data_IF_228275293023
#
_entry.id   IF_228275293023
#
_cell.length_a   1.000
_cell.length_b   1.000
_cell.length_c   1.000
_cell.angle_alpha   90.00
_cell.angle_beta   90.00
_cell.angle_gamma   90.00
#
_symmetry.space_group_name_H-M   'P 1'
#
loop_
_entity.id
_entity.type
_entity.pdbx_description
1 polymer ?
#
# COMPACT_ATOMS: atom_id res chain seq x y z
N UNK A 1 11.71 -6.57 2.45
CA UNK A 1 10.79 -6.37 1.37
C UNK A 1 10.86 -5.22 1.90
N UNK A 2 10.11 -4.19 1.72
CA UNK A 2 9.79 -2.28 2.35
C UNK A 2 8.36 -2.34 1.78
N UNK A 3 8.01 -2.60 3.19
CA UNK A 3 6.29 -2.48 2.58
C UNK A 3 5.88 -0.72 3.47
N UNK A 4 4.63 -0.38 2.64
CA UNK A 4 3.58 0.51 3.26
C UNK A 4 2.46 0.27 3.48
N UNK A 5 1.65 0.74 4.67
CA UNK A 5 0.01 0.56 4.63
C UNK A 5 -0.45 2.51 4.37
N UNK A 6 -0.98 2.46 3.40
CA UNK A 6 -1.07 3.61 2.70
C UNK A 6 -2.44 4.35 3.90
N UNK A 7 -3.70 2.97 4.33
CA UNK A 7 -4.54 4.00 4.64
C UNK A 7 -5.54 2.63 6.17
N UNK A 8 -4.95 2.97 7.33
CA UNK A 8 -5.03 1.81 8.37
C UNK A 8 -5.98 2.40 9.08
N UNK A 9 -6.94 3.83 8.89
CA UNK A 9 -8.00 4.25 9.80
C UNK A 9 -8.93 3.03 9.48
N UNK A 10 -9.91 2.95 10.58
CA UNK A 10 -10.68 1.83 11.25
C UNK A 10 -9.96 0.72 10.99
N UNK A 11 -8.91 -0.03 11.44
CA UNK A 11 -8.28 -1.17 11.36
C UNK A 11 -7.47 -1.12 12.45
N UNK A 12 -7.51 -0.50 13.15
CA UNK A 12 -6.74 -0.50 14.73
C UNK A 12 -6.64 -1.72 15.21
N UNK A 13 -7.54 -2.51 15.42
CA UNK A 13 -7.61 -4.11 15.91
C UNK A 13 -6.62 -5.02 15.24
N UNK A 14 -5.76 -4.69 14.07
CA UNK A 14 -4.86 -5.66 13.39
C UNK A 14 -3.83 -5.70 14.15
N UNK A 15 -3.24 -6.85 14.29
CA UNK A 15 -2.12 -6.96 14.85
C UNK A 15 -1.12 -7.51 13.70
N UNK A 16 -0.19 -6.92 13.49
CA UNK A 16 0.83 -6.42 12.53
C UNK A 16 2.51 -6.62 12.76
N UNK A 17 2.30 -7.30 14.02
CA UNK A 17 3.41 -7.45 14.63
C UNK A 17 4.62 -9.14 13.72
N UNK A 18 4.17 -9.83 12.81
CA UNK A 18 4.40 -10.69 12.48
C UNK A 18 5.03 -10.27 11.06
N UNK A 19 4.00 -9.49 10.34
CA UNK A 19 3.91 -8.71 9.01
C UNK A 19 5.22 -8.14 9.44
N UNK A 20 5.59 -7.17 10.65
CA UNK A 20 6.59 -6.25 10.40
C UNK A 20 8.15 -6.76 10.82
N UNK A 21 7.55 -8.14 11.37
CA UNK A 21 8.97 -9.14 11.33
C UNK A 21 9.85 -9.91 10.15
N UNK A 22 8.74 -9.34 8.96
CA UNK A 22 8.81 -10.31 7.73
C UNK A 22 9.69 -8.93 6.67
N UNK A 23 8.89 -8.05 7.40
CA UNK A 23 9.74 -6.70 6.52
C UNK A 23 11.16 -6.22 7.12
N UNK A 24 11.64 -5.96 5.85
CA UNK A 24 13.18 -5.07 6.45
C UNK A 24 11.97 -3.52 6.22
N UNK A 25 11.17 -3.08 6.61
CA UNK A 25 10.50 -1.98 6.69
C UNK A 25 9.00 -1.84 6.88
N UNK A 26 8.53 -1.24 7.00
CA UNK A 26 6.99 -1.15 7.56
C UNK A 26 6.72 0.50 7.85
N UNK A 27 5.80 1.22 7.05
CA UNK A 27 5.66 2.43 7.13
C UNK A 27 3.82 2.29 7.29
N UNK A 28 3.23 2.72 8.12
CA UNK A 28 2.17 2.80 8.05
C UNK A 28 1.50 3.95 8.51
N UNK A 29 0.38 4.56 7.84
CA UNK A 29 -0.30 5.68 7.72
C UNK A 29 -1.56 5.66 7.88
N UNK A 30 -2.30 6.16 8.76
CA UNK A 30 -3.90 5.99 9.26
C UNK A 30 -4.63 7.01 7.90
N UNK A 31 -4.07 7.48 7.33
CA UNK A 31 -4.43 8.55 6.23
C UNK A 31 -3.75 8.87 4.92
N UNK A 32 -4.27 8.60 3.97
CA UNK A 32 -3.26 9.20 2.47
C UNK A 32 -3.99 9.76 1.76
N UNK A 33 -3.58 11.10 1.50
CA UNK A 33 -4.07 12.01 0.30
C UNK A 33 -3.97 11.79 -0.96
N UNK A 34 -4.41 12.04 -2.18
CA UNK A 34 -4.22 11.57 -3.79
C UNK A 34 -2.72 11.75 -4.49
N UNK A 35 -2.83 13.11 -3.63
CA UNK A 35 -1.04 14.15 -3.91
C UNK A 35 0.45 13.58 -2.96
N UNK A 36 -0.21 12.56 -1.71
CA UNK A 36 0.82 12.16 -0.97
C UNK A 36 1.68 10.29 -1.13
N UNK A 37 0.32 10.28 -2.47
CA UNK A 37 0.91 8.05 -2.81
C UNK A 37 2.00 7.94 -3.24
N UNK A 38 1.83 9.22 -4.71
CA UNK A 38 3.34 9.09 -4.94
C UNK A 38 4.71 8.64 -4.31
N UNK A 39 4.87 9.60 -3.00
CA UNK A 39 5.53 9.74 -1.95
C UNK A 39 6.09 8.20 -1.15
N UNK A 40 4.42 8.16 -0.88
CA UNK A 40 4.32 7.39 0.38
C UNK A 40 4.87 5.77 -0.46
N UNK A 41 4.49 5.80 -1.59
CA UNK A 41 4.99 4.09 -2.19
C UNK A 41 6.21 4.08 -2.80
N UNK A 42 6.98 5.33 -2.89
CA UNK A 42 8.35 5.29 -3.75
C UNK A 42 9.42 4.71 -3.21
N UNK A 43 9.66 3.64 -3.97
CA UNK A 43 10.93 2.28 -3.28
C UNK A 43 10.17 1.13 -2.77
N UNK A 44 8.79 1.17 -2.28
CA UNK A 44 8.41 0.24 -1.73
C UNK A 44 8.09 -1.06 -2.43
N UNK A 45 8.21 -2.16 -1.82
CA UNK A 45 8.05 -3.29 -3.06
C UNK A 45 6.38 -4.15 -2.76
N UNK A 46 6.17 -4.10 -1.45
CA UNK A 46 4.96 -4.37 -0.91
C UNK A 46 4.37 -2.96 -0.67
N UNK A 47 2.35 -2.56 -1.00
CA UNK A 47 1.38 -1.69 -0.68
C UNK A 47 0.61 -2.21 -0.01
N UNK A 48 0.05 -2.30 0.97
CA UNK A 48 -1.18 -2.44 2.06
C UNK A 48 -2.08 -0.95 1.51
N UNK A 49 -3.66 -1.38 1.15
CA UNK A 49 -4.37 -0.29 1.33
C UNK A 49 -5.66 -1.02 1.39
N UNK A 50 -6.64 -0.10 2.08
CA UNK A 50 -8.03 -0.43 1.99
C UNK A 50 -9.22 0.36 0.88
N UNK A 51 -8.86 1.80 0.73
CA UNK A 51 -9.78 2.61 0.18
C UNK A 51 -8.49 3.39 -1.02
N UNK A 52 -7.19 3.84 -0.78
CA UNK A 52 -6.63 4.73 -1.61
C UNK A 52 -6.48 4.05 -2.78
N UNK A 53 -6.90 5.30 -3.68
CA UNK A 53 -6.46 4.63 -5.20
C UNK A 53 -5.29 4.15 -6.03
N UNK A 54 -5.20 3.85 -6.30
CA UNK A 54 -3.76 3.13 -6.93
C UNK A 54 -3.80 2.97 -8.65
N UNK A 55 -3.66 4.11 -9.18
CA UNK A 55 -3.88 4.32 -11.12
C UNK A 55 -2.62 4.18 -11.29
N UNK A 56 -2.56 4.03 -12.96
CA UNK A 56 -1.81 3.30 -13.68
C UNK A 56 -0.18 3.90 -13.35
N UNK A 57 -0.43 5.30 -13.42
CA UNK A 57 0.93 6.57 -13.01
C UNK A 57 1.21 6.06 -11.78
N UNK A 58 0.74 5.77 -10.97
CA UNK A 58 1.87 5.40 -9.44
C UNK A 58 2.53 4.03 -9.84
N UNK A 59 2.03 2.61 -10.45
CA UNK A 59 2.76 1.99 -10.71
C UNK A 59 4.13 1.47 -11.64
N UNK A 60 3.55 2.06 -12.53
CA UNK A 60 4.73 2.67 -13.36
C UNK A 60 5.54 3.61 -12.86
N UNK A 61 5.76 4.49 -12.21
CA UNK A 61 7.08 5.70 -11.47
C UNK A 61 7.36 4.55 -10.29
N UNK A 62 7.17 3.01 -10.10
CA UNK A 62 7.38 2.36 -8.76
C UNK A 62 7.22 0.58 -9.38
N UNK A 63 8.24 0.78 -9.89
CA UNK A 63 8.73 -0.79 -11.01
C UNK A 63 9.21 -1.72 -9.40
N UNK A 64 9.41 -0.80 -8.23
CA UNK A 64 9.76 -1.61 -7.23
C UNK A 64 8.51 -2.70 -6.80
N UNK A 65 7.66 -2.22 -6.59
CA UNK A 65 6.45 -3.09 -6.54
C UNK A 65 6.35 -4.23 -7.09
N UNK A 66 6.19 -5.19 -6.36
CA UNK A 66 6.09 -6.95 -6.60
C UNK A 66 4.24 -7.01 -6.19
N UNK A 67 3.86 -6.94 -5.06
CA UNK A 67 2.82 -6.66 -4.36
C UNK A 67 1.79 -5.62 -3.61
N UNK A 68 0.54 -5.72 -4.30
CA UNK A 68 -0.38 -5.00 -4.13
C UNK A 68 -1.37 -5.90 -3.03
N UNK A 69 -1.68 -5.86 -1.46
CA UNK A 69 -2.75 -6.48 -0.48
C UNK A 69 -3.82 -5.33 -0.51
N UNK A 70 -5.14 -5.62 -0.78
CA UNK A 70 -5.93 -4.89 -1.09
C UNK A 70 -6.67 -5.59 0.53
N UNK A 71 -7.22 -4.82 1.94
CA UNK A 71 -7.55 -4.83 2.66
C UNK A 71 -8.95 -4.70 2.79
N UNK A 72 -9.75 -5.30 1.82
CA UNK A 72 -11.39 -4.60 1.45
C UNK A 72 -12.11 -6.18 0.64
N UNK A 73 -13.12 -6.38 0.66
CA UNK A 73 -13.79 -7.19 -0.30
C UNK A 73 -13.73 -6.68 -2.12
N UNK A 74 -13.33 -5.49 -2.30
CA UNK A 74 -13.61 -5.24 -3.79
C UNK A 74 -11.73 -4.73 -3.93
N UNK A 75 -11.62 -5.02 -5.30
CA UNK A 75 -10.38 -4.33 -5.50
C UNK A 75 -10.23 -3.08 -6.52
N UNK A 76 -11.34 -2.65 -6.89
CA UNK A 76 -11.59 -1.69 -7.49
C UNK A 76 -11.02 -0.18 -7.55
N UNK A 77 -10.27 -0.07 -6.31
CA UNK A 77 -9.45 1.20 -6.32
C UNK A 77 -7.63 1.16 -6.68
N UNK A 78 -7.28 -0.37 -7.15
CA UNK A 78 -6.24 -1.01 -7.98
C UNK A 78 -6.66 -0.99 -9.22
N UNK A 79 -5.91 -0.14 -10.29
CA UNK A 79 -5.82 -0.53 -11.96
C UNK A 79 -5.09 -1.71 -12.51
N UNK A 80 -5.60 -2.63 -11.95
CA UNK A 80 -5.56 -3.98 -12.36
C UNK A 80 -5.02 -4.09 -13.33
N UNK A 81 -5.21 -4.13 -14.77
CA UNK A 81 -4.36 -4.33 -15.61
C UNK A 81 -3.11 -3.87 -16.03
N UNK A 82 -2.75 -2.59 -14.93
CA UNK A 82 -1.52 -1.95 -14.53
C UNK A 82 -0.98 -2.40 -13.74
N UNK A 83 -1.71 -3.56 -12.85
CA UNK A 83 -0.56 -4.21 -11.86
C UNK A 83 -0.17 -5.40 -12.40
#
# INVERSE_FOLDING_TARGET
MKAVFLDSEGLDDLDLAGLAGECSSLRIFRTTAPEEVAGRIAGAELIILNKVRIARHHLVAVPSVRLISVVATGTDVVELQAA
#
